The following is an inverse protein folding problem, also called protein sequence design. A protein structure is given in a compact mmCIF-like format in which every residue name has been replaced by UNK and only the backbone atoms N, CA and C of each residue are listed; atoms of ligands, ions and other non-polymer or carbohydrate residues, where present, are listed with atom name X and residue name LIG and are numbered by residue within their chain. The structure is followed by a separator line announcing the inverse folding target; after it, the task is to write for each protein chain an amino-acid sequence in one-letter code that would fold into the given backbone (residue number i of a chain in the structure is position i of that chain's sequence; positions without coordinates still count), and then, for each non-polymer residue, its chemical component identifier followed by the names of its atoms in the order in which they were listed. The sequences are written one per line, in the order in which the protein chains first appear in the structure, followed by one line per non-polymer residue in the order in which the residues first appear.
data_IF_800808806508
#
_entry.id   IF_800808806508
#
_cell.length_a   1.000
_cell.length_b   1.000
_cell.length_c   1.000
_cell.angle_alpha   90.00
_cell.angle_beta   90.00
_cell.angle_gamma   90.00
#
_symmetry.space_group_name_H-M   'P 1'
#
loop_
_entity.id
_entity.type
_entity.pdbx_description
1 polymer ?
#
# COMPACT_ATOMS: atom_id res chain seq x y z
N UNK A 1 11.76 -1.11 -5.91
CA UNK A 1 10.60 -0.80 -6.07
C UNK A 1 9.16 -1.69 -5.77
N UNK A 2 7.88 -1.12 -5.42
CA UNK A 2 7.34 -2.19 -4.82
C UNK A 2 5.96 -1.73 -6.02
N UNK A 3 5.25 -2.12 -6.91
CA UNK A 3 3.66 -2.32 -7.36
C UNK A 3 3.05 -3.11 -7.11
N UNK A 4 1.56 -2.77 -7.16
CA UNK A 4 0.41 -3.91 -6.71
C UNK A 4 -0.26 -3.48 -8.11
N UNK A 5 -0.95 -4.81 -8.40
CA UNK A 5 -1.95 -5.29 -9.54
C UNK A 5 -2.92 -6.12 -9.07
N UNK A 6 -4.35 -5.58 -9.60
CA UNK A 6 -5.44 -6.05 -8.85
C UNK A 6 -5.37 -6.98 -10.57
N UNK A 7 -5.37 -7.96 -10.33
CA UNK A 7 -5.67 -9.48 -11.38
C UNK A 7 -7.52 -9.62 -11.52
N UNK A 8 -8.04 -9.72 -10.23
CA UNK A 8 -9.41 -10.76 -10.29
C UNK A 8 -10.22 -9.38 -9.24
N UNK A 9 -11.31 -9.19 -9.61
CA UNK A 9 -12.54 -8.52 -8.66
C UNK A 9 -13.44 -9.47 -8.52
N UNK A 10 -13.59 -10.32 -7.24
CA UNK A 10 -14.55 -11.38 -6.81
C UNK A 10 -15.52 -10.97 -6.70
N UNK A 11 -15.91 -9.77 -5.63
CA UNK A 11 -16.64 -9.33 -4.87
C UNK A 11 -16.55 -7.84 -5.02
N UNK A 12 -17.27 -7.22 -5.07
CA UNK A 12 -17.67 -5.62 -5.01
C UNK A 12 -19.20 -5.09 -4.91
N UNK A 13 -19.09 -4.18 -3.86
CA UNK A 13 -20.56 -3.71 -3.27
C UNK A 13 -20.17 -2.00 -3.19
N UNK A 14 -21.37 -1.38 -2.83
CA UNK A 14 -21.40 0.19 -3.09
C UNK A 14 -21.02 0.29 -1.62
N UNK A 15 -20.04 1.13 -1.73
CA UNK A 15 -19.88 1.96 -0.22
C UNK A 15 -19.96 3.40 -0.38
N UNK A 16 -21.03 4.23 -0.45
CA UNK A 16 -21.50 5.79 -0.72
C UNK A 16 -21.39 5.76 -2.30
N UNK A 17 -20.66 6.78 -2.83
CA UNK A 17 -20.03 7.19 -3.99
C UNK A 17 -19.25 6.30 -4.94
N UNK A 18 -18.70 5.55 -3.54
CA UNK A 18 -17.24 4.63 -3.99
C UNK A 18 -17.63 3.27 -3.78
N UNK A 19 -16.78 2.29 -4.20
CA UNK A 19 -17.13 0.71 -4.26
C UNK A 19 -16.14 0.10 -3.03
N UNK A 20 -16.64 -0.77 -2.13
CA UNK A 20 -15.94 -1.46 -1.80
C UNK A 20 -15.30 -3.02 -2.51
N UNK A 21 -14.60 -3.66 -2.61
CA UNK A 21 -14.00 -4.24 -3.39
C UNK A 21 -13.03 -5.71 -2.88
N UNK A 22 -13.43 -7.17 -3.12
CA UNK A 22 -12.36 -7.82 -2.88
C UNK A 22 -12.09 -8.54 -3.79
N UNK A 23 -10.56 -9.40 -4.25
CA UNK A 23 -10.09 -9.96 -5.39
C UNK A 23 -8.37 -10.72 -4.80
N UNK A 24 -8.38 -10.93 -6.29
CA UNK A 24 -7.39 -11.34 -6.06
C UNK A 24 -6.08 -10.02 -6.81
N UNK A 25 -4.80 -9.87 -6.05
CA UNK A 25 -3.60 -9.30 -6.52
C UNK A 25 -2.28 -9.42 -6.76
N UNK A 26 -1.47 -9.01 -7.20
CA UNK A 26 -0.08 -9.93 -7.28
C UNK A 26 0.50 -8.54 -7.19
N UNK A 27 1.74 -8.57 -5.44
CA UNK A 27 2.53 -7.68 -5.32
C UNK A 27 4.03 -7.59 -5.61
N UNK A 28 4.32 -7.06 -6.64
CA UNK A 28 5.68 -7.16 -7.37
C UNK A 28 6.50 -6.36 -6.43
N UNK A 29 7.85 -6.97 -6.24
CA UNK A 29 8.92 -6.03 -5.48
C UNK A 29 9.89 -6.42 -5.67
N UNK A 30 10.83 -5.32 -6.14
CA UNK A 30 12.37 -5.48 -6.91
C UNK A 30 13.39 -4.53 -5.96
N UNK A 31 14.15 -5.18 -5.48
CA UNK A 31 15.20 -4.73 -4.78
C UNK A 31 16.14 -4.49 -6.14
N UNK A 32 16.65 -2.85 -6.30
CA UNK A 32 17.64 -2.72 -7.56
C UNK A 32 18.63 -2.11 -7.24
N UNK A 33 18.84 -1.47 -6.09
CA UNK A 33 20.27 -0.73 -5.63
C UNK A 33 20.22 -0.78 -4.09
N UNK A 34 21.59 -0.76 -3.57
CA UNK A 34 21.55 -0.39 -2.04
C UNK A 34 22.74 0.78 -1.95
N UNK A 35 23.06 1.37 -0.55
CA UNK A 35 23.37 2.86 -0.67
C UNK A 35 24.64 2.26 0.62
N UNK A 36 25.73 2.60 0.12
CA UNK A 36 26.98 2.40 1.06
C UNK A 36 26.83 3.77 1.79
N UNK A 37 26.80 3.80 3.14
CA UNK A 37 26.90 4.70 4.32
C UNK A 37 27.98 4.77 5.58
N UNK A 38 28.65 5.86 5.36
CA UNK A 38 29.84 5.30 6.76
C UNK A 38 28.92 5.83 8.26
N UNK A 39 29.14 4.41 8.86
CA UNK A 39 28.24 4.10 9.95
C UNK A 39 28.27 5.49 11.47
N UNK A 40 29.04 6.09 11.33
CA UNK A 40 28.78 7.29 12.40
C UNK A 40 28.11 8.43 11.97
N UNK A 41 28.63 8.55 10.40
CA UNK A 41 27.95 10.07 10.00
C UNK A 41 26.57 10.00 9.44
N UNK A 42 26.64 8.70 8.87
CA UNK A 42 25.34 8.88 7.46
C UNK A 42 25.54 8.79 6.50
N UNK A 43 26.80 9.43 6.02
CA UNK A 43 27.35 10.26 5.05
C UNK A 43 27.05 9.04 3.50
N UNK A 44 26.77 9.29 2.53
CA UNK A 44 26.61 8.50 1.83
C UNK A 44 27.93 8.46 0.54
N UNK A 45 28.93 7.14 0.77
CA UNK A 45 29.62 6.88 -0.03
C UNK A 45 30.03 6.55 -1.45
N UNK A 46 27.48 6.12 -1.82
CA UNK A 46 27.93 5.75 -2.87
C UNK A 46 26.82 4.65 -2.99
N UNK A 47 26.32 4.67 -4.15
CA UNK A 47 25.27 3.53 -4.50
C UNK A 47 25.97 2.15 -5.41
N UNK A 48 25.65 1.28 -5.18
CA UNK A 48 25.78 -0.07 -6.34
C UNK A 48 24.37 -0.17 -6.86
N UNK A 49 24.10 -0.14 -8.03
CA UNK A 49 22.86 -0.46 -9.21
C UNK A 49 22.88 -2.63 -8.99
N UNK A 50 21.93 -3.15 -8.40
CA UNK A 50 21.49 -4.51 -8.27
C UNK A 50 20.92 -4.76 -9.58
N UNK A 51 21.43 -6.15 -10.49
CA UNK A 51 20.11 -6.97 -11.24
C UNK A 51 19.76 -8.04 -10.74
N UNK A 52 18.99 -7.79 -9.43
CA UNK A 52 18.04 -9.07 -9.14
C UNK A 52 16.86 -8.79 -9.63
N UNK A 53 16.23 -10.15 -9.94
CA UNK A 53 14.73 -10.64 -10.46
C UNK A 53 13.96 -9.95 -9.34
N UNK A 54 12.73 -9.30 -10.26
CA UNK A 54 11.52 -9.16 -9.35
C UNK A 54 10.68 -10.38 -8.59
N UNK A 55 10.62 -10.08 -7.45
CA UNK A 55 9.52 -11.10 -6.96
C UNK A 55 8.01 -10.79 -6.67
N UNK A 56 7.06 -11.93 -7.06
CA UNK A 56 5.43 -11.57 -7.11
C UNK A 56 5.18 -12.31 -5.91
N UNK A 57 4.27 -11.79 -5.80
CA UNK A 57 3.75 -12.31 -4.48
C UNK A 57 1.83 -12.42 -4.83
N UNK A 58 1.53 -13.87 -5.12
CA UNK A 58 -0.22 -13.46 -5.29
C UNK A 58 -1.01 -13.87 -4.34
N UNK A 59 -1.45 -12.55 -3.53
CA UNK A 59 -2.92 -12.84 -2.88
C UNK A 59 -3.79 -12.25 -2.67
N UNK A 60 -4.90 -12.32 -1.75
CA UNK A 60 -5.73 -11.54 -1.46
C UNK A 60 -5.98 -10.46 -0.98
N UNK A 61 -6.84 -8.94 -1.29
CA UNK A 61 -6.69 -7.82 -1.13
C UNK A 61 -8.16 -7.55 -1.06
N UNK A 62 -8.05 -6.76 -0.35
CA UNK A 62 -9.71 -5.94 -0.01
C UNK A 62 -9.72 -4.12 -0.26
N UNK A 63 -9.84 -4.14 -1.11
CA UNK A 63 -9.82 -2.27 -1.70
C UNK A 63 -10.78 -1.35 -1.46
N UNK A 64 -10.78 -0.39 -1.77
CA UNK A 64 -11.73 0.91 -1.89
C UNK A 64 -11.48 1.85 -2.95
N UNK A 65 -12.77 2.68 -3.57
CA UNK A 65 -12.43 3.70 -4.45
C UNK A 65 -12.91 4.51 -3.36
N UNK A 66 -12.61 6.19 -4.03
CA UNK A 66 -12.91 7.18 -3.76
C UNK A 66 -13.15 8.28 -4.94
N UNK A 67 -13.55 9.15 -4.81
CA UNK A 67 -14.17 10.04 -6.05
C UNK A 67 -13.31 10.97 -5.70
N UNK A 68 -13.66 12.10 -6.89
CA UNK A 68 -13.16 13.55 -6.24
C UNK A 68 -14.18 14.50 -5.67
N UNK A 69 -15.46 13.75 -6.14
CA UNK A 69 -16.45 14.83 -4.99
C UNK A 69 -16.38 14.40 -3.61
N UNK A 70 -15.83 13.09 -3.17
CA UNK A 70 -15.83 12.54 -2.24
C UNK A 70 -14.29 13.10 -1.39
N UNK A 71 -13.52 13.30 -2.10
CA UNK A 71 -12.25 13.93 -1.51
C UNK A 71 -12.31 15.73 -1.31
N UNK A 72 -13.23 16.38 -2.25
CA UNK A 72 -13.79 17.57 -1.98
C UNK A 72 -14.79 18.06 -0.80
N UNK A 73 -15.66 16.77 -0.50
CA UNK A 73 -16.23 16.92 0.61
C UNK A 73 -15.57 16.77 2.10
N UNK A 74 -14.19 15.93 1.87
CA UNK A 74 -14.05 16.01 2.93
C UNK A 74 -12.99 16.72 3.42
N UNK A 75 -12.56 17.67 2.36
CA UNK A 75 -11.40 18.68 2.09
C UNK A 75 -10.34 18.54 2.34
N UNK A 76 -10.00 17.61 1.88
CA UNK A 76 -8.75 16.59 0.72
C UNK A 76 -8.06 16.83 0.00
N UNK A 77 -7.11 18.12 0.05
CA UNK A 77 -6.42 18.57 -1.09
C UNK A 77 -5.47 17.65 -1.82
N UNK A 78 -5.16 17.93 -2.63
CA UNK A 78 -4.16 16.88 -3.42
C UNK A 78 -2.89 17.25 -2.67
N UNK A 79 -2.62 18.14 -2.25
CA UNK A 79 -1.35 17.66 -1.18
C UNK A 79 -1.07 17.19 0.01
N UNK A 80 -2.45 16.73 0.57
CA UNK A 80 -2.58 16.11 1.64
C UNK A 80 -3.15 14.79 1.05
N UNK A 81 -3.42 14.10 0.20
CA UNK A 81 -4.14 13.03 -0.11
C UNK A 81 -3.37 11.79 -0.01
N UNK A 82 -2.11 12.04 -0.46
CA UNK A 82 -1.34 10.57 -0.16
C UNK A 82 -0.71 10.86 1.89
N UNK A 83 -0.58 11.44 2.68
CA UNK A 83 -0.99 11.35 3.81
C UNK A 83 -2.10 11.01 4.30
N UNK A 84 -3.04 11.50 4.08
CA UNK A 84 -4.50 10.66 4.38
C UNK A 84 -4.54 9.24 3.92
N UNK A 85 -4.24 9.11 2.50
CA UNK A 85 -4.34 7.74 2.41
C UNK A 85 -3.56 6.39 3.40
N UNK A 86 -1.97 7.52 3.59
CA UNK A 86 -1.42 6.34 4.37
C UNK A 86 -1.92 6.57 5.83
N UNK A 87 -2.57 7.85 6.27
CA UNK A 87 -3.39 7.59 7.61
C UNK A 87 -4.88 6.51 7.50
N UNK A 88 -5.12 6.48 6.86
CA UNK A 88 -6.40 5.50 6.50
C UNK A 88 -5.81 3.96 6.44
N UNK A 89 -4.90 3.85 6.02
CA UNK A 89 -4.32 2.18 5.80
C UNK A 89 -3.59 2.16 7.27
N UNK A 90 -2.93 2.91 8.44
CA UNK A 90 -2.39 2.51 9.43
C UNK A 90 -4.05 2.31 10.19
N UNK A 91 -4.80 3.27 10.34
CA UNK A 91 -6.17 3.08 10.81
C UNK A 91 -6.58 1.73 10.55
N UNK A 92 -7.06 1.37 9.03
CA UNK A 92 -7.43 -0.02 8.97
C UNK A 92 -6.68 -1.48 9.24
N UNK A 93 -5.39 -0.74 9.34
CA UNK A 93 -4.51 -1.71 9.88
C UNK A 93 -4.16 -2.00 10.88
N UNK A 94 -4.68 -0.97 12.29
CA UNK A 94 -4.52 -1.28 12.85
C UNK A 94 -5.83 -1.65 13.97
N UNK A 95 -6.67 -1.00 13.65
CA UNK A 95 -7.96 -1.92 13.72
C UNK A 95 -8.29 -3.29 13.65
N UNK A 96 -7.64 -4.10 12.63
CA UNK A 96 -8.28 -5.17 12.50
C UNK A 96 -7.69 -6.60 12.89
N UNK A 97 -7.04 -6.18 14.13
CA UNK A 97 -7.22 -7.27 14.94
C UNK A 97 -7.94 -7.46 16.50
N UNK A 98 -9.47 -6.06 15.89
CA UNK A 98 -10.59 -5.84 17.02
C UNK A 98 -11.44 -7.30 16.78
N UNK A 99 -11.33 -7.21 15.26
CA UNK A 99 -12.70 -7.90 14.35
C UNK A 99 -12.26 -9.55 13.77
N UNK A 100 -10.68 -9.90 13.49
CA UNK A 100 -10.43 -10.66 12.59
C UNK A 100 -9.05 -11.93 13.68
N UNK A 101 -8.94 -11.29 14.50
CA UNK A 101 -8.36 -12.54 15.92
C UNK A 101 -6.61 -12.33 14.69
N UNK A 102 -6.33 -11.52 14.65
CA UNK A 102 -4.83 -11.51 13.63
C UNK A 102 -4.29 -10.42 14.15
N UNK A 103 -2.98 -11.01 14.23
CA UNK A 103 -1.54 -9.30 14.21
C UNK A 103 -1.58 -8.23 13.19
N UNK A 104 -1.40 -7.41 13.49
CA UNK A 104 -0.68 -6.29 12.99
C UNK A 104 0.00 -6.36 11.91
N UNK A 105 0.88 -7.42 11.80
CA UNK A 105 2.12 -7.81 10.81
C UNK A 105 1.37 -8.70 10.18
N UNK A 106 0.30 -9.67 10.29
CA UNK A 106 -0.64 -10.47 9.00
C UNK A 106 -0.65 -9.73 7.45
N UNK A 107 -0.84 -8.51 7.86
CA UNK A 107 -1.48 -8.12 6.56
C UNK A 107 -0.82 -6.68 6.22
N UNK A 108 -0.40 -6.57 5.12
CA UNK A 108 0.03 -5.17 4.14
C UNK A 108 -1.10 -4.47 4.08
N UNK A 109 -0.38 -3.07 3.48
CA UNK A 109 -1.33 -2.03 3.18
C UNK A 109 -0.13 -1.23 1.92
#
# INVERSE_FOLDING_TARGET
TTSVSVLETDRSIPWGEGRLCFGSVEVTHQVVSYLRRRLLTGEVLGETKLDLPPRHLRTRAVWWTVTEDQLDAALVHPQQLGGALHAAEHASIGLLPLFATCDRWDIGG
#
